data_IF_496024346611
#
_entry.id   IF_496024346611
#
_cell.length_a   1.000
_cell.length_b   1.000
_cell.length_c   1.000
_cell.angle_alpha   90.00
_cell.angle_beta   90.00
_cell.angle_gamma   90.00
#
_symmetry.space_group_name_H-M   'P 1'
#
loop_
_entity.id
_entity.type
_entity.pdbx_description
1 polymer ?
#
# COMPACT_ATOMS: atom_id res chain seq x y z
N UNK A 1 3.55 17.34 -14.60
CA UNK A 1 2.76 16.03 -14.39
C UNK A 1 2.43 15.69 -16.32
N UNK A 2 2.05 16.71 -16.57
CA UNK A 2 1.07 16.40 -18.43
C UNK A 2 3.02 15.72 -19.35
N UNK A 3 3.76 16.57 -18.88
CA UNK A 3 5.02 16.28 -19.82
C UNK A 3 5.63 14.20 -19.86
N UNK A 4 5.39 14.43 -18.29
CA UNK A 4 5.57 12.77 -17.86
C UNK A 4 4.39 11.78 -18.41
N UNK A 5 3.36 11.67 -17.88
CA UNK A 5 2.49 10.78 -18.96
C UNK A 5 3.05 10.39 -20.19
N UNK A 6 3.17 11.94 -21.05
CA UNK A 6 3.52 11.06 -22.51
C UNK A 6 4.40 10.33 -22.63
N UNK A 7 5.14 9.88 -21.51
CA UNK A 7 5.99 8.68 -21.90
C UNK A 7 5.51 7.34 -21.63
N UNK A 8 4.55 7.53 -20.85
CA UNK A 8 4.17 5.84 -21.13
C UNK A 8 2.83 5.98 -20.23
N UNK A 9 1.52 5.36 -20.62
CA UNK A 9 -0.19 5.39 -20.01
C UNK A 9 0.26 4.63 -18.71
N UNK A 10 1.20 3.62 -18.56
CA UNK A 10 1.25 3.18 -17.03
C UNK A 10 1.84 4.74 -15.94
N UNK A 11 1.92 5.45 -16.52
CA UNK A 11 2.62 6.20 -15.26
C UNK A 11 1.37 6.81 -15.00
N UNK A 12 1.72 7.03 -13.05
CA UNK A 12 0.89 7.65 -12.28
C UNK A 12 1.56 8.47 -11.89
N UNK A 13 1.02 10.28 -11.59
CA UNK A 13 1.44 11.32 -11.00
C UNK A 13 1.31 11.76 -9.08
N UNK A 14 2.55 11.34 -8.68
CA UNK A 14 2.40 11.45 -7.04
C UNK A 14 2.89 12.71 -6.82
N UNK A 15 1.33 13.17 -6.03
CA UNK A 15 0.87 14.52 -5.52
C UNK A 15 0.94 14.74 -4.00
N UNK A 16 1.44 15.30 -3.47
CA UNK A 16 1.54 15.37 -2.05
C UNK A 16 0.04 16.26 -1.93
N UNK A 17 -0.45 15.49 -0.12
CA UNK A 17 -2.18 16.12 0.20
C UNK A 17 -1.68 17.59 1.06
N UNK A 18 -1.96 18.58 0.11
CA UNK A 18 -2.20 19.98 0.53
C UNK A 18 -3.65 20.41 -0.44
N UNK A 19 -3.70 21.50 -0.37
CA UNK A 19 -4.98 22.49 -0.77
C UNK A 19 -4.44 22.58 -2.37
N UNK A 20 -2.92 22.86 -2.84
CA UNK A 20 -2.98 22.58 -3.93
C UNK A 20 -2.48 21.53 -5.03
N UNK A 21 -2.06 20.79 -3.94
CA UNK A 21 -2.25 19.02 -4.54
C UNK A 21 -3.61 18.68 -4.69
N UNK A 22 -4.48 19.13 -3.62
CA UNK A 22 -6.15 18.29 -4.55
C UNK A 22 -6.47 19.23 -5.86
N UNK A 23 -6.04 20.81 -5.69
CA UNK A 23 -6.68 20.89 -6.71
C UNK A 23 -6.00 21.22 -8.14
N UNK A 24 -4.64 20.49 -8.01
CA UNK A 24 -3.90 19.44 -9.33
C UNK A 24 -4.66 18.03 -9.47
N UNK A 25 -5.23 18.00 -8.68
CA UNK A 25 -5.29 16.41 -8.55
C UNK A 25 -6.78 16.60 -9.74
N UNK A 26 -7.69 17.42 -9.24
CA UNK A 26 -8.99 17.51 -9.89
C UNK A 26 -8.84 17.89 -11.40
N UNK A 27 -7.72 18.70 -11.72
CA UNK A 27 -7.66 19.34 -13.06
C UNK A 27 -7.23 18.09 -13.46
N UNK A 28 -6.34 17.36 -12.99
CA UNK A 28 -5.88 15.96 -13.91
C UNK A 28 -6.89 15.07 -14.09
N UNK A 29 -7.49 14.42 -13.09
CA UNK A 29 -8.51 14.06 -13.14
C UNK A 29 -9.55 13.52 -14.71
N UNK A 30 -10.02 15.47 -14.73
CA UNK A 30 -11.08 15.78 -15.32
C UNK A 30 -9.90 15.32 -17.08
N UNK A 31 -8.35 15.69 -17.06
CA UNK A 31 -7.69 14.99 -17.85
C UNK A 31 -7.58 13.80 -18.25
N UNK A 32 -7.85 12.84 -17.71
CA UNK A 32 -8.01 11.44 -17.59
C UNK A 32 -6.46 10.78 -16.74
N UNK A 33 -5.96 12.02 -16.23
CA UNK A 33 -4.34 11.59 -15.60
C UNK A 33 -4.66 10.82 -14.34
N UNK A 34 -3.79 9.73 -13.97
CA UNK A 34 -4.10 8.78 -12.89
C UNK A 34 -3.06 9.33 -11.74
N UNK A 35 -3.58 9.85 -11.04
CA UNK A 35 -3.12 10.17 -9.72
C UNK A 35 -3.13 9.42 -8.41
N UNK A 36 -1.68 9.56 -7.37
CA UNK A 36 -1.43 8.88 -6.51
C UNK A 36 -1.39 10.03 -5.09
N UNK A 37 -2.48 10.69 -4.50
CA UNK A 37 -1.92 11.57 -3.46
C UNK A 37 -1.54 10.38 -2.33
N UNK A 38 -0.24 11.40 -1.86
CA UNK A 38 0.58 10.88 -0.76
C UNK A 38 0.55 11.68 0.38
N UNK A 39 1.51 10.95 1.79
CA UNK A 39 1.33 11.96 2.59
C UNK A 39 0.19 11.97 3.07
N UNK A 40 -0.47 10.90 3.69
CA UNK A 40 -2.26 11.17 3.72
C UNK A 40 -1.56 10.38 5.09
N UNK A 41 -2.28 11.48 6.38
CA UNK A 41 -1.77 10.53 8.10
C UNK A 41 -3.71 11.02 8.84
N UNK A 42 -4.72 11.08 7.88
CA UNK A 42 -6.17 11.24 8.51
C UNK A 42 -6.67 10.36 7.42
N UNK A 43 -7.92 10.01 7.63
CA UNK A 43 -9.52 9.75 7.09
C UNK A 43 -10.35 10.66 6.30
N UNK A 44 -10.23 11.92 6.86
CA UNK A 44 -10.12 13.55 6.34
C UNK A 44 -9.42 13.44 4.77
N UNK A 45 -8.23 13.61 5.17
CA UNK A 45 -7.69 13.67 3.99
C UNK A 45 -7.27 12.61 2.48
N UNK A 46 -7.69 11.41 3.20
CA UNK A 46 -7.66 10.24 2.42
C UNK A 46 -9.20 10.71 1.16
N UNK A 47 -10.67 10.91 2.39
CA UNK A 47 -11.72 11.14 1.64
C UNK A 47 -11.47 12.48 0.67
N UNK A 48 -11.23 13.56 1.00
CA UNK A 48 -11.01 14.96 0.17
C UNK A 48 -10.06 14.40 -1.07
N UNK A 49 -9.35 13.51 -1.11
CA UNK A 49 -8.34 12.94 -1.91
C UNK A 49 -9.17 12.14 -3.30
N UNK A 50 -9.92 11.51 -2.58
CA UNK A 50 -10.75 10.63 -3.12
C UNK A 50 -11.51 11.47 -4.20
N UNK A 51 -12.47 12.47 -3.26
CA UNK A 51 -13.50 13.28 -4.17
C UNK A 51 -12.71 14.42 -4.53
N UNK A 52 -11.55 13.92 -4.81
CA UNK A 52 -10.86 15.25 -5.93
C UNK A 52 -10.85 14.50 -6.99
N UNK A 53 -10.68 13.17 -7.07
CA UNK A 53 -10.62 12.10 -8.42
C UNK A 53 -9.22 11.22 -8.37
N UNK A 54 -8.50 11.47 -6.96
CA UNK A 54 -7.22 10.62 -6.77
C UNK A 54 -7.90 9.29 -7.71
N UNK A 55 -7.07 8.52 -8.20
CA UNK A 55 -7.37 7.27 -8.40
C UNK A 55 -6.57 6.48 -7.64
N UNK A 56 -5.52 6.71 -6.54
CA UNK A 56 -5.08 5.94 -5.44
C UNK A 56 -4.51 6.75 -4.39
N UNK A 57 -4.67 6.71 -2.73
CA UNK A 57 -4.11 7.12 -2.10
C UNK A 57 -3.33 6.48 -1.37
N UNK A 58 -2.12 7.36 -0.93
CA UNK A 58 -1.34 6.45 -0.07
C UNK A 58 -1.13 7.16 1.53
N UNK A 59 -2.00 6.18 2.39
CA UNK A 59 -1.86 6.87 4.13
C UNK A 59 -0.32 5.99 4.55
N UNK A 60 0.31 6.83 5.24
CA UNK A 60 1.65 6.58 5.52
C UNK A 60 1.47 5.61 7.73
N UNK A 61 0.66 4.56 7.58
CA UNK A 61 0.90 3.87 8.43
C UNK A 61 1.99 3.71 9.20
N UNK A 62 3.18 3.68 9.22
CA UNK A 62 4.19 3.35 9.65
C UNK A 62 5.17 4.29 10.46
N UNK A 63 4.57 5.57 9.95
CA UNK A 63 5.02 7.19 10.24
C UNK A 63 3.90 7.49 11.38
N UNK A 64 2.77 7.13 11.49
CA UNK A 64 1.78 7.17 12.39
C UNK A 64 2.25 6.68 13.90
N UNK A 65 2.68 5.00 13.38
CA UNK A 65 3.53 4.52 14.48
C UNK A 65 4.43 5.41 15.32
N UNK A 66 5.43 5.57 14.60
CA UNK A 66 6.60 6.40 14.61
C UNK A 66 6.19 7.58 15.92
N UNK A 67 4.98 8.05 15.54
CA UNK A 67 4.47 9.31 16.95
C UNK A 67 3.74 8.90 17.49
N UNK A 68 3.97 7.43 18.09
CA UNK A 68 2.89 6.87 19.52
C UNK A 68 1.19 6.62 19.05
N UNK A 69 1.14 6.83 18.37
CA UNK A 69 -0.02 6.38 16.96
C UNK A 69 -0.44 5.19 16.60
N UNK A 70 -1.48 4.54 16.40
CA UNK A 70 -1.79 3.09 15.64
C UNK A 70 -2.03 3.53 14.16
N UNK A 71 -1.31 3.19 13.16
CA UNK A 71 -0.93 3.34 12.14
C UNK A 71 -2.14 2.69 11.43
N UNK A 72 -2.62 1.22 11.58
CA UNK A 72 -3.63 0.38 11.24
C UNK A 72 -5.04 1.04 11.53
N UNK A 73 -5.04 1.58 13.00
CA UNK A 73 -6.66 2.23 12.79
C UNK A 73 -6.80 3.09 11.65
N UNK A 74 -5.72 4.25 10.99
CA UNK A 74 -5.64 5.21 10.01
C UNK A 74 -6.35 3.92 8.98
N UNK A 75 -5.81 2.88 8.31
CA UNK A 75 -6.29 2.33 7.31
C UNK A 75 -7.56 1.83 7.35
N UNK A 76 -7.69 0.93 8.48
CA UNK A 76 -9.11 0.33 8.64
C UNK A 76 -10.39 1.80 8.70
N UNK A 77 -10.41 2.82 9.04
CA UNK A 77 -11.30 3.97 9.01
C UNK A 77 -11.06 4.14 7.21
N UNK A 78 -9.83 4.32 6.67
CA UNK A 78 -10.34 4.47 5.19
C UNK A 78 -10.81 3.78 4.62
N UNK A 79 -10.88 2.38 4.32
CA UNK A 79 -11.37 1.24 4.10
C UNK A 79 -12.81 1.41 4.58
N UNK A 80 -13.43 1.36 5.72
CA UNK A 80 -14.54 1.35 5.83
C UNK A 80 -15.64 2.67 5.40
N UNK A 81 -14.68 3.89 5.25
CA UNK A 81 -15.64 5.03 4.61
C UNK A 81 -15.69 4.33 2.76
N UNK A 82 -14.96 4.21 2.72
CA UNK A 82 -14.28 3.90 1.13
C UNK A 82 -15.65 3.08 0.61
N UNK A 83 -15.43 1.74 1.23
CA UNK A 83 -16.27 0.68 1.01
C UNK A 83 -18.11 1.14 1.51
N UNK A 84 -18.42 2.05 2.15
CA UNK A 84 -19.86 2.66 2.51
C UNK A 84 -20.06 3.07 1.64
N UNK A 85 -19.41 4.22 1.13
CA UNK A 85 -19.44 5.36 0.25
C UNK A 85 -19.15 4.75 -1.71
N UNK A 86 -18.70 3.46 -1.88
CA UNK A 86 -18.17 2.97 -3.29
C UNK A 86 -17.68 3.90 -3.51
N UNK A 87 -16.26 4.27 -2.82
CA UNK A 87 -15.76 4.90 -3.39
C UNK A 87 -14.29 4.20 -4.08
N UNK A 88 -14.35 4.50 -5.40
CA UNK A 88 -13.28 3.28 -6.41
C UNK A 88 -11.87 4.07 -6.36
N UNK A 89 -11.51 4.89 -5.38
CA UNK A 89 -10.37 5.36 -5.28
C UNK A 89 -9.36 4.12 -4.60
N UNK A 90 -8.25 3.58 -4.80
CA UNK A 90 -7.94 2.25 -4.23
C UNK A 90 -6.75 2.96 -3.26
N UNK A 91 -6.68 2.24 -2.10
CA UNK A 91 -5.86 2.49 -1.06
C UNK A 91 -4.66 1.35 -0.93
N UNK A 92 -3.21 2.48 -0.77
CA UNK A 92 -1.51 2.04 -0.83
C UNK A 92 -0.98 1.93 0.71
N UNK A 93 -0.94 0.83 1.56
CA UNK A 93 -0.68 1.03 2.38
C UNK A 93 0.68 1.24 2.69
N UNK A 94 1.02 2.65 2.75
CA UNK A 94 2.49 3.31 2.74
C UNK A 94 3.36 3.46 4.13
N UNK A 95 4.65 3.06 3.94
CA UNK A 95 5.02 3.45 5.14
C UNK A 95 5.42 1.87 5.87
N UNK A 96 5.15 1.03 5.40
CA UNK A 96 5.38 -0.41 5.61
C UNK A 96 6.92 -0.39 6.46
N UNK A 97 6.70 -1.07 7.85
CA UNK A 97 8.03 -1.31 8.74
C UNK A 97 8.52 -2.47 8.68
N UNK A 98 7.25 -3.64 8.81
CA UNK A 98 7.94 -5.27 9.03
C UNK A 98 6.43 -5.63 8.16
N UNK A 99 6.57 -7.42 8.15
CA UNK A 99 5.79 -8.34 7.94
C UNK A 99 4.36 -7.96 7.79
N UNK A 100 4.14 -7.84 10.11
CA UNK A 100 2.60 -7.55 10.15
C UNK A 100 2.05 -6.58 9.93
N UNK A 101 2.58 -5.35 9.50
CA UNK A 101 1.85 -4.41 8.55
C UNK A 101 1.28 -4.82 7.09
N UNK A 102 2.29 -5.93 6.72
CA UNK A 102 1.76 -6.31 5.42
C UNK A 102 0.43 -6.91 5.34
N UNK A 103 0.48 -7.59 6.15
CA UNK A 103 -1.15 -8.64 6.62
C UNK A 103 -2.07 -8.06 6.96
N UNK A 104 -1.49 -7.09 7.66
CA UNK A 104 -2.85 -6.12 8.50
C UNK A 104 -3.46 -5.69 7.48
N UNK A 105 -2.69 -4.75 6.60
CA UNK A 105 -3.44 -3.95 5.42
C UNK A 105 -4.05 -4.60 4.23
N UNK A 106 -3.18 -6.01 4.18
CA UNK A 106 -4.22 -6.95 3.52
C UNK A 106 -5.19 -7.45 4.05
N UNK A 107 -5.68 -7.83 5.60
CA UNK A 107 -6.83 -8.00 5.91
C UNK A 107 -7.86 -6.79 6.11
N UNK A 108 -7.41 -5.59 6.19
CA UNK A 108 -7.92 -4.35 6.55
C UNK A 108 -8.71 -4.49 4.91
N UNK A 109 -8.33 -4.79 3.59
CA UNK A 109 -8.76 -4.73 2.62
C UNK A 109 -7.98 -3.64 1.74
N UNK A 110 -6.83 -3.03 2.07
CA UNK A 110 -5.76 -2.49 0.92
C UNK A 110 -5.46 -3.16 -0.11
N UNK A 111 -5.98 -2.18 -0.98
CA UNK A 111 -5.61 -3.27 -2.39
C UNK A 111 -4.06 -3.25 -2.77
N UNK A 112 -3.10 -2.44 -2.19
CA UNK A 112 -1.72 -2.41 -2.46
C UNK A 112 -1.05 -1.94 -1.42
N UNK A 113 -0.07 -2.52 -1.67
CA UNK A 113 1.14 -2.16 -0.20
C UNK A 113 2.62 -1.80 -0.88
N UNK A 114 3.03 -0.35 -0.34
CA UNK A 114 4.82 0.22 -0.96
C UNK A 114 5.75 -0.98 0.07
N UNK A 115 6.33 -1.52 0.08
CA UNK A 115 6.67 -2.91 0.97
C UNK A 115 8.64 -2.55 0.45
N UNK A 116 9.34 -2.05 1.71
CA UNK A 116 10.57 -1.83 1.55
C UNK A 116 11.23 -3.51 1.70
N UNK A 117 12.37 -3.48 0.68
CA UNK A 117 13.20 -4.94 0.15
C UNK A 117 13.24 -5.75 1.57
N UNK A 118 13.72 -5.11 2.48
CA UNK A 118 14.40 -6.06 3.68
C UNK A 118 12.88 -6.16 4.46
N UNK A 119 11.83 -6.05 4.26
CA UNK A 119 10.70 -6.46 4.77
C UNK A 119 10.22 -7.49 4.01
N UNK A 120 10.49 -7.18 2.33
CA UNK A 120 9.71 -8.62 1.59
C UNK A 120 10.46 -9.39 1.63
N UNK A 121 12.11 -9.57 1.99
CA UNK A 121 12.83 -10.72 2.28
C UNK A 121 12.54 -11.24 3.43
N UNK A 122 12.12 -10.69 5.10
CA UNK A 122 11.68 -11.45 5.93
C UNK A 122 10.23 -11.77 5.70
N UNK A 123 9.32 -11.45 4.68
CA UNK A 123 8.25 -12.42 4.62
C UNK A 123 8.53 -13.41 4.19
N UNK A 124 9.22 -13.59 3.01
CA UNK A 124 9.74 -15.45 2.75
C UNK A 124 10.69 -15.94 3.87
N UNK A 125 10.99 -15.34 4.98
CA UNK A 125 11.54 -16.17 5.80
C UNK A 125 10.46 -16.33 6.92
N UNK A 126 10.93 -18.23 7.53
CA UNK A 126 9.99 -18.67 8.53
C UNK A 126 10.85 -19.86 9.16
N UNK A 127 11.44 -19.89 10.49
CA UNK A 127 11.97 -21.16 11.04
C UNK A 127 11.91 -22.91 10.68
N UNK A 128 10.40 -22.68 10.45
CA UNK A 128 9.34 -24.05 10.20
C UNK A 128 9.75 -24.31 8.66
N UNK A 129 9.85 -23.40 7.62
CA UNK A 129 10.22 -23.81 6.74
C UNK A 129 11.71 -24.28 6.80
N UNK A 130 12.93 -23.41 7.20
CA UNK A 130 13.92 -24.61 7.29
C UNK A 130 14.05 -25.92 7.57
N UNK A 131 13.48 -25.78 8.80
CA UNK A 131 12.94 -26.74 9.40
C UNK A 131 12.84 -28.51 8.95
N UNK A 132 11.84 -27.53 7.91
CA UNK A 132 10.94 -28.59 6.79
C UNK A 132 11.75 -28.93 5.91
N UNK A 133 12.79 -28.15 5.42
CA UNK A 133 13.55 -28.55 4.27
C UNK A 133 14.68 -29.53 4.57
N UNK A 134 15.10 -29.47 6.13
CA UNK A 134 16.39 -30.21 6.64
C UNK A 134 15.53 -31.85 6.63
N UNK A 135 14.50 -31.60 6.99
CA UNK A 135 14.04 -32.80 7.03
C UNK A 135 13.05 -33.49 5.59
N UNK A 136 12.73 -33.13 5.04
CA UNK A 136 12.67 -33.84 3.54
C UNK A 136 14.15 -33.39 2.54
N UNK A 137 14.90 -33.10 2.79
CA UNK A 137 16.66 -33.41 2.58
C UNK A 137 17.00 -34.85 3.41
N UNK A 138 16.76 -34.85 4.55
CA UNK A 138 17.30 -36.25 5.65
C UNK A 138 16.12 -37.72 5.00
N UNK A 139 14.64 -37.19 4.54
CA UNK A 139 13.94 -38.53 4.26
C UNK A 139 14.21 -38.63 2.56
N UNK A 140 14.86 -37.62 1.81
CA UNK A 140 15.60 -38.17 0.31
C UNK A 140 16.93 -39.06 0.23
N UNK A 141 17.47 -38.66 1.15
CA UNK A 141 18.93 -39.78 1.70
C UNK A 141 18.21 -40.75 1.65
N UNK A 142 17.48 -41.26 2.78
CA UNK A 142 16.63 -42.79 2.82
C UNK A 142 16.37 -43.41 1.72
N UNK A 143 15.97 -42.39 0.45
CA UNK A 143 15.10 -43.41 -0.67
C UNK A 143 16.22 -44.22 -1.45
N UNK A 144 15.76 -45.53 -1.83
CA UNK A 144 17.33 -46.24 -2.53
C UNK A 144 17.62 -45.60 -3.78
N UNK A 145 18.53 -45.26 -3.91
CA UNK A 145 18.98 -45.23 -5.03
C UNK A 145 18.73 -46.17 -6.68
N UNK A 146 18.30 -46.28 -7.58
CA UNK A 146 18.01 -47.12 -8.71
C UNK A 146 19.28 -47.17 -9.49
#
# INVERSE_FOLDING_TARGET
>A
ARELVKIHKNIVIKIPMTLEGLKAVKILAAEGVKTNVTLIFSATQALMAARAGATYVSPFLGRVDDIGSVGMTLIEEIVDIFDIHGIETEIIAASIRNPLHVIDAARAGCHIATIPYNVLIQMAKHPLTDIGIERFLKDWESVPKK
#
